data_IF_073522149127
#
_entry.id   IF_073522149127
#
_cell.length_a   1.000
_cell.length_b   1.000
_cell.length_c   1.000
_cell.angle_alpha   90.00
_cell.angle_beta   90.00
_cell.angle_gamma   90.00
#
_symmetry.space_group_name_H-M   'P 1'
#
loop_
_entity.id
_entity.type
_entity.pdbx_description
1 polymer ?
#
# COMPACT_ATOMS: atom_id res chain seq x y z
N UNK A 1 -54.07 -23.11 58.40
CA UNK A 1 -52.32 -23.57 57.49
C UNK A 1 -52.83 -23.46 56.58
N UNK A 2 -52.60 -22.74 55.30
CA UNK A 2 -52.29 -23.02 54.11
C UNK A 2 -51.31 -21.75 53.21
N UNK A 3 -50.00 -22.63 53.06
CA UNK A 3 -49.25 -21.41 52.89
C UNK A 3 -49.15 -21.61 51.43
N UNK A 4 -49.75 -20.43 50.94
CA UNK A 4 -49.35 -20.21 49.41
C UNK A 4 -48.11 -20.17 48.96
N UNK A 5 -47.54 -21.25 48.02
CA UNK A 5 -46.57 -21.14 47.17
C UNK A 5 -46.90 -20.25 46.04
N UNK A 6 -46.05 -18.99 45.96
CA UNK A 6 -45.61 -18.28 44.59
C UNK A 6 -44.72 -19.02 43.38
N UNK A 7 -45.33 -19.71 42.52
CA UNK A 7 -44.83 -20.10 41.25
C UNK A 7 -44.76 -19.01 40.01
N UNK A 8 -43.21 -18.60 40.10
CA UNK A 8 -43.17 -17.85 39.14
C UNK A 8 -42.55 -18.63 38.06
N UNK A 9 -43.84 -18.71 37.15
CA UNK A 9 -43.76 -19.24 35.60
C UNK A 9 -42.87 -18.42 34.90
N UNK A 10 -41.76 -18.66 34.20
CA UNK A 10 -40.34 -18.30 33.40
C UNK A 10 -40.80 -18.46 32.25
N UNK A 11 -41.50 -17.25 31.76
CA UNK A 11 -41.72 -17.91 30.03
C UNK A 11 -40.24 -17.95 29.42
N UNK A 12 -39.78 -18.89 29.15
CA UNK A 12 -38.85 -19.15 28.22
C UNK A 12 -39.33 -19.07 26.46
N UNK A 13 -39.42 -17.73 26.00
CA UNK A 13 -38.98 -17.48 25.04
C UNK A 13 -38.09 -18.30 23.91
N UNK A 14 -38.23 -19.16 22.77
CA UNK A 14 -37.14 -19.96 22.17
C UNK A 14 -36.67 -18.51 21.21
N UNK A 15 -35.12 -18.19 21.73
CA UNK A 15 -34.02 -17.44 20.94
C UNK A 15 -33.97 -18.20 19.33
N UNK A 16 -34.76 -17.91 18.97
CA UNK A 16 -34.26 -18.46 17.12
C UNK A 16 -33.23 -17.64 16.87
N UNK A 17 -32.50 -18.56 17.28
CA UNK A 17 -31.26 -18.02 16.09
C UNK A 17 -31.29 -17.94 14.84
N UNK A 18 -31.50 -16.63 14.27
CA UNK A 18 -31.24 -16.97 12.78
C UNK A 18 -29.67 -16.78 12.38
N UNK A 19 -29.43 -17.93 12.63
CA UNK A 19 -27.38 -17.27 11.74
C UNK A 19 -27.80 -16.60 10.34
N UNK A 20 -27.14 -15.41 10.65
CA UNK A 20 -26.99 -14.67 9.50
C UNK A 20 -26.17 -15.67 8.26
N UNK A 21 -26.61 -16.10 7.54
CA UNK A 21 -26.13 -16.38 6.50
C UNK A 21 -25.13 -15.43 5.88
N UNK A 22 -24.08 -15.98 6.05
CA UNK A 22 -22.40 -14.87 5.61
C UNK A 22 -23.39 -14.68 3.75
N UNK A 23 -23.35 -13.88 3.59
CA UNK A 23 -23.53 -13.32 1.96
C UNK A 23 -22.08 -13.84 1.37
N UNK A 24 -21.64 -14.63 0.68
CA UNK A 24 -20.76 -15.21 -0.24
C UNK A 24 -20.50 -13.62 -0.83
N UNK A 25 -20.24 -13.03 -0.19
CA UNK A 25 -19.92 -11.29 -1.02
C UNK A 25 -18.43 -11.49 -1.41
N UNK A 26 -18.31 -11.68 -2.86
CA UNK A 26 -16.95 -11.35 -3.48
C UNK A 26 -17.01 -9.85 -4.21
N UNK A 27 -16.09 -8.72 -3.03
CA UNK A 27 -16.15 -7.60 -4.05
C UNK A 27 -15.41 -7.23 -5.04
N UNK A 28 -14.88 -8.34 -5.87
CA UNK A 28 -14.29 -8.28 -7.17
C UNK A 28 -15.31 -8.48 -7.89
N UNK A 29 -16.15 -9.26 -7.44
CA UNK A 29 -17.42 -9.46 -8.93
C UNK A 29 -18.70 -8.55 -8.06
N UNK A 30 -19.10 -8.03 -6.91
CA UNK A 30 -20.07 -7.31 -7.40
C UNK A 30 -19.43 -6.06 -7.51
N UNK A 31 -18.52 -5.75 -7.93
CA UNK A 31 -18.33 -4.27 -8.72
C UNK A 31 -17.77 -4.26 -9.83
N UNK A 32 -17.62 -5.88 -10.59
CA UNK A 32 -17.13 -5.98 -12.03
C UNK A 32 -18.89 -6.01 -12.51
N UNK A 33 -19.75 -6.52 -12.14
CA UNK A 33 -21.13 -7.22 -11.89
C UNK A 33 -21.85 -5.42 -12.23
N UNK A 34 -21.46 -4.41 -11.34
CA UNK A 34 -22.16 -3.22 -11.08
C UNK A 34 -22.03 -2.55 -12.52
N UNK A 35 -20.39 -2.77 -13.16
CA UNK A 35 -20.16 -1.90 -14.45
C UNK A 35 -21.35 -2.09 -15.43
N UNK A 36 -21.51 -1.18 -16.63
CA UNK A 36 -22.20 -1.50 -17.83
C UNK A 36 -21.21 -2.37 -18.81
N UNK A 37 -21.37 -2.87 -19.92
CA UNK A 37 -20.66 -3.65 -20.62
C UNK A 37 -19.88 -2.26 -21.42
N UNK A 38 -20.13 -1.18 -21.41
CA UNK A 38 -18.86 -0.33 -22.23
C UNK A 38 -17.60 0.13 -21.34
N UNK A 39 -18.14 0.52 -19.79
CA UNK A 39 -17.29 0.27 -18.12
C UNK A 39 -16.39 -1.19 -18.83
N UNK A 40 -16.88 -2.05 -18.35
CA UNK A 40 -16.37 -3.56 -18.41
C UNK A 40 -15.02 -3.38 -19.45
N UNK A 41 -15.94 -3.00 -20.53
CA UNK A 41 -14.79 -3.14 -21.93
C UNK A 41 -13.60 -2.32 -21.77
N UNK A 42 -13.86 -0.65 -21.16
CA UNK A 42 -12.66 0.21 -21.22
C UNK A 42 -12.13 -0.23 -19.15
N UNK A 43 -12.31 -1.25 -18.84
CA UNK A 43 -11.52 -1.71 -17.43
C UNK A 43 -10.66 -2.73 -17.57
N UNK A 44 -11.36 -3.70 -17.95
CA UNK A 44 -10.89 -4.97 -18.11
C UNK A 44 -9.90 -5.25 -19.55
N UNK A 45 -8.43 -5.49 -18.99
CA UNK A 45 -7.80 -5.36 -20.48
C UNK A 45 -6.83 -6.76 -20.46
N UNK A 46 -6.43 -6.95 -21.41
CA UNK A 46 -6.01 -8.30 -21.53
C UNK A 46 -4.83 -8.19 -20.63
N UNK A 47 -4.30 -9.72 -20.00
CA UNK A 47 -3.63 -9.73 -18.80
C UNK A 47 -2.17 -9.59 -19.34
N UNK A 48 -1.52 -9.87 -20.34
CA UNK A 48 0.09 -9.22 -20.94
C UNK A 48 -0.33 -8.25 -21.50
N UNK A 49 -0.94 -7.28 -21.22
CA UNK A 49 -1.07 -5.72 -22.19
C UNK A 49 0.14 -4.94 -21.10
N UNK A 50 1.27 -4.35 -21.69
CA UNK A 50 2.38 -3.72 -21.54
C UNK A 50 2.02 -2.43 -20.57
N UNK A 51 0.76 -2.10 -20.58
CA UNK A 51 0.46 -1.24 -19.36
C UNK A 51 0.27 -1.57 -17.70
N UNK A 52 0.18 -2.99 -17.43
CA UNK A 52 0.38 -3.59 -16.46
C UNK A 52 1.58 -3.03 -15.49
N UNK A 53 2.51 -3.04 -16.22
CA UNK A 53 3.80 -2.84 -15.42
C UNK A 53 4.44 -1.18 -15.29
N UNK A 54 2.98 -0.57 -16.14
CA UNK A 54 3.31 0.98 -16.73
C UNK A 54 2.54 2.10 -15.72
N UNK A 55 3.23 1.54 -14.58
CA UNK A 55 2.73 2.78 -13.11
C UNK A 55 3.26 3.87 -13.29
N UNK A 56 2.48 4.86 -12.46
CA UNK A 56 3.36 6.31 -11.97
C UNK A 56 2.61 7.07 -10.81
N UNK A 57 3.61 7.78 -9.99
CA UNK A 57 2.89 8.15 -9.36
C UNK A 57 2.71 10.49 -9.66
N UNK A 58 2.87 10.46 -10.89
CA UNK A 58 2.39 11.93 -11.04
C UNK A 58 1.19 12.28 -11.22
N UNK A 59 0.83 13.27 -11.33
CA UNK A 59 -0.71 13.80 -11.80
C UNK A 59 -0.90 12.96 -13.10
N UNK A 60 -2.37 12.67 -13.49
CA UNK A 60 -2.84 12.05 -14.64
C UNK A 60 -2.55 12.64 -15.91
N UNK A 61 -2.82 14.15 -15.88
CA UNK A 61 -2.51 14.83 -16.87
C UNK A 61 -0.77 15.12 -17.22
N UNK A 62 0.09 14.47 -16.98
CA UNK A 62 1.73 14.13 -17.00
C UNK A 62 1.87 12.44 -17.15
N UNK A 63 0.98 11.90 -16.99
CA UNK A 63 1.36 10.63 -17.15
C UNK A 63 -0.48 10.00 -17.17
N UNK A 64 -0.23 9.35 -18.10
CA UNK A 64 -1.45 8.70 -18.46
C UNK A 64 -2.17 7.28 -17.80
N UNK A 65 -2.90 7.27 -18.00
CA UNK A 65 -3.58 5.88 -16.66
C UNK A 65 -4.72 5.03 -17.16
N UNK A 66 -4.35 3.79 -17.13
CA UNK A 66 -5.15 2.90 -18.21
C UNK A 66 -6.99 2.70 -16.63
N UNK A 67 -7.85 2.10 -17.68
CA UNK A 67 -8.98 1.71 -16.68
C UNK A 67 -9.55 3.06 -16.67
N UNK A 68 -10.87 3.30 -15.20
CA UNK A 68 -11.67 4.26 -15.10
C UNK A 68 -11.48 4.81 -13.97
N UNK A 69 -11.34 5.89 -14.33
CA UNK A 69 -11.44 7.17 -13.00
C UNK A 69 -12.55 7.39 -12.46
N UNK A 70 -12.52 7.32 -11.06
CA UNK A 70 -13.55 7.38 -9.80
C UNK A 70 -14.75 8.48 -10.21
N UNK A 71 -14.80 9.47 -11.08
CA UNK A 71 -14.94 10.31 -11.65
C UNK A 71 -16.25 10.12 -12.18
N UNK A 72 -15.64 9.33 -13.25
CA UNK A 72 -16.61 8.40 -14.79
C UNK A 72 -18.00 7.16 -13.98
N UNK A 73 -17.38 6.53 -12.61
CA UNK A 73 -18.23 6.07 -11.94
C UNK A 73 -19.77 6.28 -10.95
N UNK A 74 -20.66 5.99 -11.27
CA UNK A 74 -21.36 6.34 -10.21
C UNK A 74 -21.44 6.18 -9.04
N UNK A 75 -22.33 6.51 -8.20
CA UNK A 75 -22.32 6.57 -6.20
C UNK A 75 -22.12 5.17 -6.16
N UNK A 76 -23.20 4.14 -6.65
CA UNK A 76 -22.91 3.13 -5.83
C UNK A 76 -21.56 1.80 -6.69
N UNK A 77 -21.53 2.36 -7.99
CA UNK A 77 -19.86 1.59 -8.36
C UNK A 77 -18.78 2.00 -7.39
N UNK A 78 -18.76 3.43 -7.50
CA UNK A 78 -17.95 3.97 -6.33
C UNK A 78 -18.31 3.36 -4.86
N UNK A 79 -18.95 3.31 -4.60
CA UNK A 79 -19.50 2.26 -3.13
C UNK A 79 -18.48 0.83 -3.61
N UNK A 80 -18.72 0.27 -3.95
CA UNK A 80 -18.49 -1.11 -4.65
C UNK A 80 -16.97 -1.38 -4.51
N UNK A 81 -16.65 -0.08 -5.16
CA UNK A 81 -15.04 -0.05 -5.79
C UNK A 81 -14.20 0.07 -4.12
N UNK A 82 -15.11 0.92 -3.30
CA UNK A 82 -14.29 1.28 -1.66
C UNK A 82 -14.85 -0.53 -1.28
N UNK A 83 -15.43 -0.76 -1.35
CA UNK A 83 -15.34 -2.06 -0.67
C UNK A 83 -14.12 -3.27 -1.54
N UNK A 84 -14.05 -3.23 -2.36
CA UNK A 84 -13.33 -4.25 -3.19
C UNK A 84 -11.80 -3.49 -2.79
N UNK A 85 -11.22 -2.45 -2.04
CA UNK A 85 -10.00 -1.78 -2.16
C UNK A 85 -10.00 -1.79 -0.93
N UNK A 86 -10.68 -1.77 0.06
CA UNK A 86 -10.90 -2.32 1.26
C UNK A 86 -10.50 -3.70 1.96
N UNK A 87 -10.96 -4.86 1.08
CA UNK A 87 -11.15 -6.15 0.74
C UNK A 87 -9.30 -6.85 1.02
N UNK A 88 -8.69 -5.81 -0.27
CA UNK A 88 -7.04 -5.95 -0.53
C UNK A 88 -6.07 -5.18 0.37
N UNK A 89 -6.67 -4.16 1.31
CA UNK A 89 -6.36 -3.52 1.77
C UNK A 89 -6.08 -3.78 3.60
N UNK A 90 -5.82 -3.79 4.75
CA UNK A 90 -6.01 -3.55 5.85
C UNK A 90 -6.86 -2.19 6.35
N UNK A 91 -7.33 -1.90 7.03
CA UNK A 91 -7.85 -0.40 7.78
C UNK A 91 -6.65 0.38 7.83
N UNK A 92 -5.56 0.39 8.06
CA UNK A 92 -4.71 1.11 8.38
C UNK A 92 -3.93 1.35 6.50
N UNK A 93 -4.10 0.02 5.31
CA UNK A 93 -3.72 0.48 4.44
C UNK A 93 -5.05 1.49 3.62
N UNK A 94 -5.97 1.01 3.49
CA UNK A 94 -7.40 1.64 3.14
C UNK A 94 -7.10 3.12 3.74
N UNK A 95 -7.22 3.54 5.25
CA UNK A 95 -7.05 4.77 6.15
C UNK A 95 -6.00 5.90 5.04
N UNK A 96 -4.76 5.24 4.84
CA UNK A 96 -3.25 6.14 4.27
C UNK A 96 -3.76 6.30 3.01
N UNK A 97 -4.34 5.66 1.85
CA UNK A 97 -5.38 5.13 0.68
C UNK A 97 -6.02 6.58 1.00
N UNK A 98 -7.08 6.80 1.45
CA UNK A 98 -8.20 7.83 1.49
C UNK A 98 -7.51 9.48 1.82
N UNK A 99 -6.63 8.67 2.55
CA UNK A 99 -6.22 10.65 3.10
C UNK A 99 -5.05 10.75 2.10
N UNK A 100 -4.43 10.14 1.35
CA UNK A 100 -3.38 10.62 -0.12
C UNK A 100 -4.43 11.03 -0.82
N UNK A 101 -5.53 10.84 -1.52
CA UNK A 101 -6.75 10.94 -2.21
C UNK A 101 -7.42 12.52 -1.96
N UNK A 102 -7.27 12.45 -0.65
CA UNK A 102 -8.13 14.02 -0.01
C UNK A 102 -6.88 15.11 0.30
N UNK A 103 -5.92 14.89 -0.25
CA UNK A 103 -4.78 15.98 -0.47
C UNK A 103 -4.53 16.63 -1.35
N UNK A 104 -5.33 15.94 -2.33
CA UNK A 104 -5.62 16.49 -3.88
C UNK A 104 -6.39 17.60 -3.76
N UNK A 105 -8.08 17.62 -2.52
CA UNK A 105 -8.49 19.10 -2.22
C UNK A 105 -7.83 19.36 -1.65
N UNK A 106 -6.52 19.57 -0.85
CA UNK A 106 -5.70 20.34 0.15
C UNK A 106 -5.17 21.26 -1.01
N UNK A 107 -4.48 20.35 -1.93
CA UNK A 107 -3.91 21.01 -3.21
C UNK A 107 -4.25 22.10 -3.63
N UNK A 108 -6.14 21.64 -4.40
CA UNK A 108 -6.61 22.13 -5.28
C UNK A 108 -7.13 23.59 -4.51
N UNK A 109 -7.24 23.87 -3.02
CA UNK A 109 -7.30 25.14 -1.90
C UNK A 109 -6.36 25.63 -2.10
N UNK A 110 -4.86 25.28 -1.91
CA UNK A 110 -3.70 25.70 -2.14
C UNK A 110 -3.09 26.67 -3.23
N UNK A 111 -3.42 25.38 -4.43
CA UNK A 111 -2.83 26.01 -5.83
C UNK A 111 -4.02 27.04 -6.71
N UNK A 112 -5.19 27.36 -5.83
CA UNK A 112 -6.25 27.46 -6.82
C UNK A 112 -7.16 26.93 -7.86
N UNK A 113 -6.13 25.61 -8.37
CA UNK A 113 -6.22 24.59 -9.77
C UNK A 113 -6.99 23.38 -8.78
N UNK A 114 -8.55 24.07 -8.84
CA UNK A 114 -9.61 22.78 -8.62
C UNK A 114 -9.82 21.66 -9.76
N UNK A 115 -9.46 21.93 -11.35
CA UNK A 115 -9.06 21.45 -12.62
C UNK A 115 -8.22 20.57 -12.45
N UNK A 116 -6.96 20.72 -11.91
CA UNK A 116 -5.54 19.79 -12.00
C UNK A 116 -5.69 19.18 -10.70
N UNK A 117 -6.20 19.69 -9.81
CA UNK A 117 -6.18 18.96 -8.31
C UNK A 117 -7.34 18.20 -8.12
N UNK A 118 -8.06 17.14 -8.48
CA UNK A 118 -9.27 16.70 -8.58
C UNK A 118 -9.33 14.90 -7.99
N UNK A 119 -9.54 14.51 -6.76
CA UNK A 119 -9.83 13.69 -5.93
C UNK A 119 -10.25 12.36 -7.02
N UNK A 120 -11.02 12.86 -8.05
CA UNK A 120 -11.81 11.69 -8.88
C UNK A 120 -10.81 11.20 -10.16
N UNK A 121 -9.89 11.58 -9.98
CA UNK A 121 -9.02 11.30 -11.00
C UNK A 121 -7.86 10.30 -10.83
N UNK A 122 -8.69 9.27 -9.93
CA UNK A 122 -8.00 7.73 -9.19
C UNK A 122 -8.64 6.68 -10.32
N UNK A 123 -7.31 6.17 -11.03
CA UNK A 123 -8.10 5.14 -12.02
C UNK A 123 -7.80 3.92 -11.11
N UNK A 124 -8.85 2.77 -12.14
CA UNK A 124 -8.96 1.71 -11.71
C UNK A 124 -8.87 0.97 -13.05
N UNK A 125 -7.67 -0.19 -13.18
CA UNK A 125 -7.86 -1.03 -14.27
C UNK A 125 -7.34 -2.69 -13.58
N UNK A 126 -8.69 -3.67 -14.89
CA UNK A 126 -8.04 -5.04 -14.31
C UNK A 126 -7.88 -5.78 -15.46
N UNK A 127 -6.43 -6.19 -15.61
CA UNK A 127 -5.61 -7.31 -16.89
C UNK A 127 -6.18 -8.87 -16.35
N UNK A 128 -7.01 -9.57 -17.54
CA UNK A 128 -7.51 -10.95 -17.53
C UNK A 128 -8.96 -10.85 -16.77
N UNK A 129 -9.84 -11.27 -17.16
CA UNK A 129 -11.24 -11.62 -16.45
C UNK A 129 -10.97 -11.74 -15.01
N UNK A 130 -11.27 -11.30 -13.97
CA UNK A 130 -11.50 -11.74 -12.42
C UNK A 130 -12.89 -12.65 -11.95
N UNK A 131 -13.65 -12.80 -13.00
CA UNK A 131 -15.04 -13.36 -12.79
C UNK A 131 -14.30 -14.94 -13.63
N UNK A 132 -13.99 -15.21 -14.60
CA UNK A 132 -13.17 -16.11 -15.51
C UNK A 132 -11.89 -17.18 -15.40
N UNK A 133 -11.03 -15.68 -15.31
CA UNK A 133 -9.65 -16.16 -15.60
C UNK A 133 -9.00 -16.93 -13.59
N UNK A 134 -8.46 -17.49 -13.82
CA UNK A 134 -6.96 -18.09 -12.57
C UNK A 134 -6.33 -17.48 -12.14
N UNK A 135 -5.50 -16.67 -12.90
CA UNK A 135 -5.03 -15.40 -12.75
C UNK A 135 -5.42 -14.50 -13.68
N UNK A 136 -5.30 -13.02 -12.83
CA UNK A 136 -5.55 -11.77 -12.92
C UNK A 136 -5.03 -10.99 -12.02
N UNK A 137 -5.05 -9.31 -12.69
CA UNK A 137 -4.33 -8.51 -11.55
C UNK A 137 -5.35 -7.32 -11.76
N UNK A 138 -5.11 -6.13 -10.97
CA UNK A 138 -5.57 -4.87 -11.00
C UNK A 138 -4.85 -4.15 -10.67
N UNK A 139 -4.92 -2.64 -10.60
CA UNK A 139 -4.75 -1.57 -10.20
C UNK A 139 -5.50 -0.62 -9.46
N UNK A 140 -4.75 0.49 -8.68
CA UNK A 140 -5.97 1.31 -8.01
C UNK A 140 -4.50 2.64 -8.09
N UNK A 141 -5.09 3.72 -8.55
CA UNK A 141 -3.65 4.54 -8.96
C UNK A 141 -4.31 6.25 -9.48
N UNK A 142 -3.14 7.11 -8.93
CA UNK A 142 -3.44 8.31 -9.20
C UNK A 142 -2.29 9.15 -8.37
N UNK A 143 -2.18 10.37 -8.60
CA UNK A 143 -1.12 11.27 -8.04
C UNK A 143 -1.16 10.32 -6.28
N UNK A 144 0.50 10.55 -6.53
CA UNK A 144 1.06 9.76 -5.11
C UNK A 144 0.49 8.91 -4.70
N UNK A 145 0.17 7.46 -5.52
CA UNK A 145 -0.59 6.65 -5.04
C UNK A 145 -0.42 5.29 -6.19
N UNK A 146 -0.17 4.29 -5.80
CA UNK A 146 0.11 3.09 -7.14
C UNK A 146 -0.28 1.95 -6.25
N UNK A 147 -1.10 1.26 -6.67
CA UNK A 147 -1.32 -0.21 -5.80
C UNK A 147 -1.64 -1.14 -6.95
N UNK A 148 -1.08 -2.29 -6.56
CA UNK A 148 -1.12 -3.28 -7.63
C UNK A 148 -1.35 -4.62 -6.93
N UNK A 149 -1.97 -5.45 -7.56
CA UNK A 149 -2.38 -6.54 -7.41
C UNK A 149 -2.23 -7.73 -8.34
N UNK A 150 -1.90 -8.98 -8.32
CA UNK A 150 -2.03 -10.05 -8.91
C UNK A 150 -2.39 -10.88 -7.75
N UNK A 151 -3.91 -11.78 -8.43
CA UNK A 151 -4.36 -12.62 -7.89
C UNK A 151 -3.95 -13.71 -8.49
N UNK A 152 -3.78 -15.40 -8.00
CA UNK A 152 -3.44 -16.48 -8.47
C UNK A 152 -4.00 -17.32 -7.36
N UNK A 153 -5.19 -18.17 -7.73
CA UNK A 153 -5.83 -18.97 -6.90
C UNK A 153 -6.59 -17.87 -5.52
N UNK A 154 -5.79 -18.84 -4.18
CA UNK A 154 -6.25 -17.92 -2.74
C UNK A 154 -4.42 -16.81 -2.61
N UNK A 155 -4.12 -16.89 -3.66
CA UNK A 155 -2.71 -15.97 -3.55
C UNK A 155 -2.61 -14.31 -4.13
N UNK A 156 -1.92 -13.62 -3.50
CA UNK A 156 -2.16 -12.08 -4.09
C UNK A 156 -0.92 -11.73 -3.84
N UNK A 157 -0.16 -11.43 -5.12
CA UNK A 157 1.01 -10.27 -4.86
C UNK A 157 0.26 -8.69 -4.44
N UNK A 158 1.51 -7.89 -3.64
CA UNK A 158 0.61 -6.50 -3.07
C UNK A 158 1.93 -5.63 -3.92
N UNK A 159 2.58 -6.03 -4.75
CA UNK A 159 3.92 -5.28 -4.90
C UNK A 159 4.06 -5.11 -6.85
N UNK A 160 4.82 -3.77 -7.02
CA UNK A 160 5.10 -2.56 -6.10
C UNK A 160 3.69 -1.98 -5.42
N UNK A 161 3.95 -1.25 -4.46
CA UNK A 161 3.31 -0.39 -3.33
C UNK A 161 3.75 0.89 -3.34
N UNK A 162 3.41 2.16 -3.92
CA UNK A 162 3.96 3.20 -3.81
C UNK A 162 2.71 4.15 -3.06
N UNK A 163 3.23 4.70 -1.80
CA UNK A 163 2.68 6.07 -1.43
C UNK A 163 3.26 7.18 -1.01
N UNK A 164 2.60 8.08 -1.03
CA UNK A 164 3.12 9.62 -1.35
C UNK A 164 2.41 10.47 -0.92
N UNK A 165 3.12 11.16 -0.21
CA UNK A 165 2.32 12.64 0.43
C UNK A 165 2.47 13.99 -0.01
N UNK A 166 1.55 14.89 -0.55
CA UNK A 166 1.91 16.14 -0.65
C UNK A 166 1.06 17.10 -0.29
N UNK A 167 0.92 18.11 0.47
CA UNK A 167 1.69 18.07 1.37
C UNK A 167 2.07 16.92 2.60
N UNK A 168 2.99 16.61 3.56
CA UNK A 168 3.33 15.44 3.97
C UNK A 168 2.32 16.10 5.68
N UNK A 169 3.00 17.32 5.53
CA UNK A 169 1.96 17.99 6.63
C UNK A 169 0.91 19.18 5.79
N UNK A 170 0.34 19.17 6.44
CA UNK A 170 -0.99 20.71 6.22
C UNK A 170 -0.62 21.93 6.98
N UNK A 171 0.35 22.73 6.41
CA UNK A 171 0.76 24.07 7.38
C UNK A 171 -0.42 25.32 7.28
N UNK A 172 -1.30 25.54 6.66
CA UNK A 172 -2.55 26.47 6.40
C UNK A 172 -3.67 25.74 6.40
N UNK A 173 -4.79 26.41 6.77
CA UNK A 173 -6.58 26.27 6.64
C UNK A 173 -6.95 25.38 7.82
N UNK A 174 -8.04 24.65 7.59
CA UNK A 174 -8.55 24.33 8.84
C UNK A 174 -8.50 23.05 9.26
N UNK A 175 -7.42 22.57 8.49
CA UNK A 175 -6.70 20.82 8.79
C UNK A 175 -5.15 20.97 8.96
N UNK A 176 -4.83 22.08 9.32
CA UNK A 176 -3.66 22.44 10.02
C UNK A 176 -2.96 21.76 10.92
N UNK A 177 -2.22 20.92 10.64
CA UNK A 177 -1.34 19.82 11.39
C UNK A 177 -1.48 18.70 11.43
N UNK A 178 -2.39 18.27 10.15
CA UNK A 178 -2.49 16.99 9.83
C UNK A 178 -0.86 16.33 9.46
N UNK A 179 -0.78 15.11 9.63
CA UNK A 179 -0.03 14.42 9.01
C UNK A 179 -0.03 13.54 8.34
N UNK A 180 0.33 12.97 6.91
CA UNK A 180 -0.16 11.79 6.00
C UNK A 180 1.19 11.12 6.22
N UNK A 181 1.44 9.81 6.01
CA UNK A 181 2.46 8.79 6.08
C UNK A 181 3.48 9.76 7.00
N UNK A 182 3.29 9.82 8.21
CA UNK A 182 3.77 10.23 9.16
C UNK A 182 4.53 9.34 10.21
N UNK A 183 4.21 7.89 10.62
CA UNK A 183 4.38 6.72 10.67
C UNK A 183 6.22 6.75 10.46
N UNK A 184 6.27 6.04 8.81
CA UNK A 184 6.65 6.01 8.32
C UNK A 184 8.47 6.29 8.54
N UNK A 185 7.84 8.24 8.42
CA UNK A 185 9.12 9.48 8.76
C UNK A 185 9.74 8.90 10.12
N UNK A 186 8.79 9.14 10.95
CA UNK A 186 8.71 9.00 12.59
C UNK A 186 9.64 8.19 12.86
N UNK A 187 9.04 6.58 12.53
CA UNK A 187 10.04 5.75 12.77
C UNK A 187 11.63 5.72 12.23
N UNK A 188 11.76 6.23 11.15
CA UNK A 188 12.99 6.62 10.06
C UNK A 188 13.85 7.07 11.38
N UNK A 189 13.27 8.01 11.34
CA UNK A 189 13.88 9.12 12.22
C UNK A 189 14.07 8.60 13.94
N UNK A 190 13.46 7.66 14.41
CA UNK A 190 13.43 7.37 15.43
C UNK A 190 15.08 6.61 15.92
N UNK A 191 14.60 5.33 14.60
CA UNK A 191 15.52 4.89 14.27
C UNK A 191 16.96 5.09 14.34
N UNK A 192 17.41 6.17 13.31
CA UNK A 192 18.33 7.08 12.94
C UNK A 192 18.99 7.73 14.42
N UNK A 193 18.15 8.41 14.89
CA UNK A 193 18.59 9.19 16.07
C UNK A 193 18.69 8.29 17.66
N UNK A 194 18.39 6.76 17.58
CA UNK A 194 18.62 6.39 18.37
C UNK A 194 20.32 5.51 18.43
N UNK A 195 21.14 5.11 16.64
CA UNK A 195 22.08 4.93 17.12
C UNK A 195 23.40 5.56 17.44
N UNK A 196 24.47 5.23 18.00
CA UNK A 196 25.85 5.68 18.39
C UNK A 196 26.57 6.17 17.59
N UNK A 197 28.09 6.94 17.97
CA UNK A 197 28.44 7.22 16.53
C UNK A 197 29.19 5.99 15.65
N UNK A 198 29.37 5.34 15.84
CA UNK A 198 29.75 4.02 15.27
C UNK A 198 28.55 3.52 14.34
N UNK A 199 27.68 3.43 14.87
CA UNK A 199 26.40 3.23 13.71
C UNK A 199 26.19 4.02 13.04
N UNK A 200 26.02 5.64 13.44
CA UNK A 200 25.78 6.38 12.70
C UNK A 200 26.43 6.62 11.07
N UNK A 201 28.10 6.06 11.59
CA UNK A 201 28.99 6.18 10.37
C UNK A 201 28.95 4.78 9.29
N UNK A 202 27.91 3.90 9.66
CA UNK A 202 28.11 2.96 9.19
C UNK A 202 26.71 3.30 8.12
N UNK A 203 25.19 3.82 9.04
CA UNK A 203 23.88 3.93 8.41
C UNK A 203 23.98 5.32 7.69
N UNK A 204 24.69 5.95 7.95
CA UNK A 204 24.63 7.48 7.02
C UNK A 204 25.59 7.15 5.73
N UNK A 205 25.27 6.85 4.88
CA UNK A 205 25.86 6.19 3.51
C UNK A 205 25.88 7.53 2.94
N UNK A 206 25.20 8.70 3.04
CA UNK A 206 25.34 10.14 2.25
C UNK A 206 24.77 11.21 2.73
N UNK A 207 26.11 11.92 3.18
CA UNK A 207 25.54 13.39 4.10
C UNK A 207 24.57 14.51 3.77
N UNK A 208 23.79 14.03 2.00
CA UNK A 208 22.93 14.48 1.11
C UNK A 208 21.88 13.68 0.99
N UNK A 209 20.75 14.21 1.56
CA UNK A 209 19.67 13.52 0.95
C UNK A 209 19.01 13.30 -0.71
N UNK A 210 19.31 11.79 -0.99
CA UNK A 210 19.00 11.60 -2.43
C UNK A 210 17.79 12.49 -2.95
N UNK A 211 17.25 13.27 -4.58
CA UNK A 211 16.05 13.61 -5.04
C UNK A 211 15.47 13.19 -5.06
N UNK A 212 15.11 11.95 -4.40
CA UNK A 212 13.94 11.14 -4.46
C UNK A 212 13.90 9.36 -4.38
N UNK A 213 12.93 8.84 -4.30
CA UNK A 213 13.21 7.11 -4.45
C UNK A 213 14.06 6.84 -5.95
N UNK A 214 14.89 5.73 -5.27
CA UNK A 214 15.78 5.73 -6.61
C UNK A 214 15.18 4.83 -7.47
N UNK A 215 14.38 3.87 -7.27
CA UNK A 215 13.94 2.67 -7.87
C UNK A 215 13.06 3.66 -8.74
N UNK A 216 12.20 4.62 -8.46
CA UNK A 216 11.34 5.80 -9.09
C UNK A 216 10.41 4.63 -9.44
N UNK A 217 9.85 5.08 -10.72
CA UNK A 217 8.48 3.48 -11.43
C UNK A 217 8.95 2.77 -12.44
N UNK A 218 10.20 2.34 -12.00
CA UNK A 218 10.68 1.12 -12.47
C UNK A 218 9.67 -0.02 -12.69
N UNK A 219 9.63 -0.66 -14.06
CA UNK A 219 8.69 -1.94 -13.84
C UNK A 219 9.14 -3.39 -13.13
N UNK A 220 10.50 -3.52 -13.05
CA UNK A 220 11.46 -4.52 -12.36
C UNK A 220 12.28 -3.55 -11.92
N UNK A 221 12.56 -4.32 -10.93
CA UNK A 221 14.12 -3.42 -9.50
C UNK A 221 14.87 -5.01 -9.28
N UNK A 222 15.98 -5.33 -9.40
CA UNK A 222 17.21 -5.85 -8.45
C UNK A 222 17.46 -5.25 -7.18
N UNK A 223 18.19 -6.58 -6.68
CA UNK A 223 18.58 -5.35 -5.82
C UNK A 223 20.05 -4.59 -5.91
N UNK A 224 19.53 -3.40 -4.84
CA UNK A 224 20.78 -2.50 -5.23
C UNK A 224 21.91 -2.60 -4.53
N UNK A 225 22.98 -1.57 -5.07
CA UNK A 225 24.37 -2.01 -3.95
C UNK A 225 24.00 -1.50 -2.36
N UNK A 226 24.57 -2.95 -1.75
CA UNK A 226 24.13 -2.65 -0.18
C UNK A 226 24.73 -1.20 0.35
N UNK A 227 23.77 -0.80 1.30
CA UNK A 227 24.60 0.59 1.76
C UNK A 227 24.15 0.34 2.97
N UNK A 228 24.29 1.49 4.31
CA UNK A 228 23.86 1.13 6.01
C UNK A 228 24.71 0.52 7.08
N UNK A 229 24.47 0.05 7.86
CA UNK A 229 23.99 -0.67 8.71
C UNK A 229 23.60 -1.98 8.80
N UNK A 230 24.10 -3.12 8.85
CA UNK A 230 23.40 -4.43 9.11
C UNK A 230 22.50 -4.56 9.99
N UNK A 231 21.55 -5.29 9.96
CA UNK A 231 20.70 -5.21 11.55
C UNK A 231 21.53 -6.05 12.46
N UNK A 232 22.41 -7.14 12.35
CA UNK A 232 22.73 -7.51 13.55
C UNK A 232 23.47 -6.36 14.24
N UNK A 233 24.26 -5.12 13.39
CA UNK A 233 25.17 -4.48 13.91
C UNK A 233 24.26 -3.32 14.99
N UNK A 234 22.97 -3.82 15.13
CA UNK A 234 22.08 -2.96 15.42
C UNK A 234 21.87 -3.42 17.43
N UNK A 235 21.68 -2.42 18.37
CA UNK A 235 20.86 -3.02 19.76
C UNK A 235 19.91 -3.91 19.48
N UNK A 236 19.50 -4.64 20.54
CA UNK A 236 18.33 -5.54 20.48
C UNK A 236 17.00 -4.28 20.57
N UNK A 237 16.92 -2.73 21.11
CA UNK A 237 16.41 -1.99 20.95
C UNK A 237 15.89 -1.49 18.99
N UNK A 238 16.93 -1.01 18.87
CA UNK A 238 16.74 -0.92 17.71
C UNK A 238 16.71 -1.56 16.32
N UNK A 239 16.53 -3.28 16.60
CA UNK A 239 16.41 -3.98 15.83
C UNK A 239 14.56 -4.17 15.93
N UNK A 240 14.45 -4.06 17.19
CA UNK A 240 13.22 -3.63 17.22
C UNK A 240 12.31 -2.60 16.36
N UNK A 241 13.03 -1.51 16.83
CA UNK A 241 12.55 -0.66 15.87
C UNK A 241 12.27 -0.30 14.56
N UNK A 242 13.61 -0.95 14.08
CA UNK A 242 13.64 -1.57 12.39
C UNK A 242 12.36 -2.86 12.16
N UNK A 243 12.33 -3.53 12.79
CA UNK A 243 11.44 -4.33 12.45
C UNK A 243 9.98 -3.59 12.37
N UNK A 244 9.66 -2.96 13.75
CA UNK A 244 8.07 -1.97 13.66
C UNK A 244 8.46 -1.18 12.32
N UNK A 245 9.47 -0.32 11.57
CA UNK A 245 9.32 -0.13 10.95
C UNK A 245 8.82 -0.37 9.82
N UNK A 246 9.37 -1.76 9.33
CA UNK A 246 9.03 -2.89 8.38
C UNK A 246 8.11 -2.69 8.46
N UNK A 247 7.22 -3.19 9.92
CA UNK A 247 5.88 -4.03 10.07
C UNK A 247 4.93 -2.77 9.68
N UNK A 248 4.93 -1.57 10.07
CA UNK A 248 4.52 -0.12 9.32
C UNK A 248 4.30 -0.37 8.38
N UNK A 249 4.91 -0.65 6.84
CA UNK A 249 4.59 -0.83 5.75
C UNK A 249 3.70 -1.87 5.88
N UNK A 250 4.04 -3.28 5.74
CA UNK A 250 3.69 -4.55 5.93
C UNK A 250 2.04 -4.57 6.30
N UNK A 251 1.75 -3.55 6.96
CA UNK A 251 0.41 -3.72 7.60
C UNK A 251 -0.48 -3.05 6.97
N UNK A 252 -0.19 -2.61 5.94
CA UNK A 252 -1.32 -1.63 4.83
C UNK A 252 -1.55 -3.03 3.78
N UNK A 253 -1.46 -4.82 4.50
CA UNK A 253 -1.85 -5.74 3.67
C UNK A 253 -3.29 -5.92 4.83
N UNK A 254 -4.22 -7.02 4.32
CA UNK A 254 -5.14 -7.38 5.21
C UNK A 254 -3.76 -8.56 6.13
N UNK A 255 -4.88 -8.25 7.30
CA UNK A 255 -3.54 -9.03 8.49
C UNK A 255 -3.73 -9.90 8.52
N UNK A 256 -4.14 -11.03 8.03
CA UNK A 256 -3.47 -12.40 7.80
C UNK A 256 -2.00 -12.47 6.84
N UNK A 257 -2.10 -11.65 5.72
CA UNK A 257 -1.33 -11.62 4.90
C UNK A 257 -0.11 -11.07 5.30
N UNK A 258 0.21 -9.87 6.10
CA UNK A 258 0.83 -9.10 6.92
C UNK A 258 1.55 -9.96 7.91
N UNK A 259 0.78 -10.77 8.70
CA UNK A 259 1.15 -11.41 9.51
C UNK A 259 2.10 -12.82 8.94
N UNK A 260 1.64 -13.28 7.71
CA UNK A 260 2.50 -14.59 6.74
C UNK A 260 3.93 -13.63 6.05
N UNK A 261 3.55 -12.60 6.04
CA UNK A 261 4.93 -11.35 5.19
C UNK A 261 6.00 -11.19 6.49
N UNK A 262 5.55 -10.96 7.49
CA UNK A 262 6.33 -10.34 9.03
C UNK A 262 7.14 -11.96 9.31
N UNK A 263 6.55 -13.23 9.93
CA UNK A 263 6.81 -14.28 9.38
C UNK A 263 8.00 -14.86 8.57
N UNK A 264 8.13 -14.69 7.15
CA UNK A 264 8.60 -14.90 6.37
C UNK A 264 9.63 -14.28 6.35
N UNK A 265 9.70 -12.86 6.64
CA UNK A 265 11.18 -12.28 6.62
C UNK A 265 11.66 -12.12 7.73
N UNK A 266 11.11 -12.77 9.17
CA UNK A 266 12.17 -12.91 10.02
C UNK A 266 12.76 -14.10 10.21
N UNK A 267 12.40 -15.54 9.55
CA UNK A 267 13.02 -16.42 8.86
C UNK A 267 14.02 -16.45 8.06
N UNK A 268 13.71 -15.68 6.74
CA UNK A 268 14.32 -15.91 5.62
C UNK A 268 15.28 -14.71 5.29
N UNK A 269 15.49 -13.83 6.33
CA UNK A 269 15.96 -12.26 5.87
C UNK A 269 16.81 -12.03 7.30
N UNK A 270 16.21 -11.93 8.62
CA UNK A 270 16.87 -12.06 9.82
C UNK A 270 18.57 -11.32 9.66
N UNK A 271 19.37 -11.88 8.28
CA UNK A 271 20.78 -11.37 8.63
C UNK A 271 21.14 -11.04 7.98
N UNK A 272 20.28 -10.34 6.91
CA UNK A 272 20.53 -9.88 5.40
C UNK A 272 20.18 -8.58 5.42
N UNK A 273 18.71 -8.01 6.26
CA UNK A 273 18.57 -6.73 6.12
C UNK A 273 19.88 -5.70 7.00
N UNK A 274 19.35 -4.76 5.97
CA UNK A 274 20.43 -3.46 5.89
C UNK A 274 19.47 -2.30 5.72
N UNK A 275 19.94 -1.36 7.05
CA UNK A 275 19.25 0.25 7.14
C UNK A 275 20.37 1.05 6.95
N UNK A 276 20.19 1.83 5.40
CA UNK A 276 20.88 2.79 5.15
C UNK A 276 19.58 4.28 5.26
N UNK A 277 20.43 5.44 5.54
CA UNK A 277 20.38 6.70 5.66
C UNK A 277 21.33 7.39 4.79
N UNK A 278 20.36 8.49 4.52
CA UNK A 278 20.99 9.91 3.69
C UNK A 278 20.29 11.09 4.10
N UNK A 279 21.26 12.48 4.14
CA UNK A 279 20.28 13.15 4.81
C UNK A 279 20.73 13.77 5.88
N UNK A 280 19.82 14.33 6.39
CA UNK A 280 19.65 15.41 8.19
C UNK A 280 18.93 14.53 8.91
N UNK A 281 18.84 13.74 9.88
CA UNK A 281 18.53 13.58 10.91
C UNK A 281 17.53 13.86 11.98
N UNK A 282 17.36 15.34 11.17
CA UNK A 282 15.74 15.93 11.85
C UNK A 282 14.35 16.08 11.17
N UNK A 283 13.73 16.35 11.85
CA UNK A 283 12.24 16.68 10.82
C UNK A 283 11.81 18.21 9.75
N UNK A 284 11.46 18.01 9.17
CA UNK A 284 11.97 19.16 8.25
C UNK A 284 12.64 19.74 7.17
N UNK A 285 13.74 18.48 7.54
CA UNK A 285 15.29 18.36 6.44
C UNK A 285 14.90 17.80 5.57
N UNK A 286 15.60 17.84 4.69
CA UNK A 286 15.76 16.79 3.58
C UNK A 286 16.24 15.27 4.05
N UNK A 287 15.73 14.21 3.69
CA UNK A 287 16.38 13.13 4.22
C UNK A 287 15.38 11.55 3.64
N UNK A 288 16.38 10.32 3.55
CA UNK A 288 16.03 9.25 2.45
C UNK A 288 16.53 8.16 3.51
N UNK A 289 15.79 7.33 3.53
CA UNK A 289 16.42 6.11 4.10
C UNK A 289 15.70 4.90 3.01
N UNK A 290 16.70 3.74 2.96
CA UNK A 290 16.88 2.38 1.97
C UNK A 290 16.49 1.10 3.57
N UNK A 291 15.46 0.55 3.17
CA UNK A 291 15.77 -1.00 3.97
C UNK A 291 15.92 -1.78 2.58
N UNK A 292 16.91 -2.85 2.90
CA UNK A 292 17.09 -4.06 1.86
C UNK A 292 17.36 -5.26 2.55
N UNK A 293 16.61 -6.02 2.13
CA UNK A 293 17.07 -7.66 2.14
C UNK A 293 16.89 -8.39 1.30
N UNK A 294 17.26 -9.53 1.33
CA UNK A 294 17.47 -10.18 0.02
C UNK A 294 16.14 -10.34 -1.18
N UNK A 295 14.91 -10.38 -0.67
CA UNK A 295 13.67 -10.50 -1.17
C UNK A 295 12.80 -9.42 -1.30
N UNK A 296 13.49 -8.26 -0.83
CA UNK A 296 12.65 -6.62 -0.82
C UNK A 296 13.86 -5.75 -0.45
N UNK A 297 12.94 -4.66 -0.74
CA UNK A 297 13.34 -2.91 -0.91
C UNK A 297 12.16 -2.37 -0.20
N UNK A 298 12.13 -1.13 0.79
CA UNK A 298 11.61 -0.32 0.66
C UNK A 298 12.58 1.07 1.03
N UNK A 299 11.93 2.08 -0.10
CA UNK A 299 12.57 3.11 0.18
C UNK A 299 11.61 4.37 0.44
N UNK A 300 12.25 5.37 1.34
CA UNK A 300 11.37 6.64 1.68
C UNK A 300 12.51 7.39 1.57
N UNK A 301 11.84 8.72 0.64
CA UNK A 301 12.39 10.38 0.30
C UNK A 301 10.92 11.05 0.91
N UNK A 302 12.04 12.08 1.67
CA UNK A 302 11.58 13.33 1.96
C UNK A 302 11.94 14.52 1.79
N UNK A 303 12.41 15.01 0.52
CA UNK A 303 13.18 16.24 0.16
C UNK A 303 12.45 17.18 -0.88
N UNK A 304 11.71 16.51 -0.97
CA UNK A 304 11.03 18.28 -1.92
C UNK A 304 9.74 18.78 -1.48
N UNK A 305 9.42 20.16 -2.05
CA UNK A 305 8.89 21.26 -1.00
C UNK A 305 9.32 21.63 0.62
N UNK A 306 10.77 21.56 0.90
CA UNK A 306 10.91 21.87 1.99
C UNK A 306 11.27 20.54 2.71
N UNK A 307 11.16 19.39 2.37
CA UNK A 307 10.75 18.05 3.13
C UNK A 307 9.28 18.03 3.61
N UNK A 308 8.49 18.27 2.91
CA UNK A 308 7.25 18.35 2.86
C UNK A 308 6.54 17.53 1.90
N UNK A 309 7.23 16.49 1.57
CA UNK A 309 6.75 16.09 0.14
C UNK A 309 7.33 14.58 0.79
N UNK A 310 6.28 13.38 1.04
CA UNK A 310 6.64 11.89 1.51
C UNK A 310 6.73 11.24 -0.20
N UNK A 311 7.58 10.80 -0.27
CA UNK A 311 7.69 9.33 -1.96
C UNK A 311 8.02 8.25 -0.57
N UNK A 312 7.52 6.87 -0.97
CA UNK A 312 8.03 5.95 -0.53
C UNK A 312 7.67 4.31 -1.10
N UNK A 313 8.03 3.96 -1.36
CA UNK A 313 7.73 2.73 -1.92
C UNK A 313 8.31 1.23 -1.24
N UNK A 314 7.45 0.14 -1.39
CA UNK A 314 8.29 -1.28 -0.95
C UNK A 314 7.97 -1.91 -2.60
N UNK A 315 8.69 -2.77 -2.61
CA UNK A 315 9.27 -3.44 -3.80
C UNK A 315 9.63 -4.99 -3.24
N UNK A 316 9.21 -6.27 -4.08
CA UNK A 316 9.65 -7.33 -3.88
C UNK A 316 10.35 -7.54 -4.97
N UNK A 317 11.69 -8.13 -5.15
CA UNK A 317 12.86 -8.42 -6.44
C UNK A 317 12.00 -9.30 -7.37
N UNK A 318 11.36 -10.08 -6.63
CA UNK A 318 10.91 -11.68 -7.31
C UNK A 318 8.91 -11.39 -7.56
N UNK A 319 8.64 -10.45 -7.01
CA UNK A 319 7.11 -10.25 -6.14
C UNK A 319 6.38 -9.02 -6.96
N UNK A 320 6.96 -8.49 -7.42
CA UNK A 320 6.79 -6.78 -8.27
C UNK A 320 5.67 -7.81 -9.51
N UNK A 321 4.51 -7.36 -9.48
CA UNK A 321 3.27 -7.64 -10.44
C UNK A 321 2.68 -8.92 -10.40
N UNK A 322 3.23 -9.37 -9.42
CA UNK A 322 3.54 -10.84 -9.05
C UNK A 322 3.83 -11.80 -10.42
N UNK A 323 5.07 -11.63 -10.54
CA UNK A 323 6.13 -12.25 -11.06
C UNK A 323 6.12 -13.37 -10.66
N UNK A 324 6.67 -14.13 -9.67
CA UNK A 324 6.68 -15.25 -9.05
C UNK A 324 5.72 -16.24 -9.14
N UNK A 325 3.64 -15.42 -8.72
CA UNK A 325 2.39 -16.03 -9.35
C UNK A 325 2.43 -16.36 -10.14
N UNK A 326 3.07 -15.88 -11.40
CA UNK A 326 2.37 -15.82 -12.69
C UNK A 326 3.10 -16.99 -13.43
N UNK A 327 4.77 -16.96 -12.53
CA UNK A 327 5.74 -18.03 -12.70
C UNK A 327 5.21 -19.59 -12.61
N UNK A 328 4.83 -19.48 -11.34
CA UNK A 328 3.80 -20.90 -10.33
C UNK A 328 2.80 -20.86 -11.76
N UNK A 329 2.07 -20.15 -12.18
CA UNK A 329 0.72 -20.36 -12.86
C UNK A 329 1.57 -20.97 -13.99
N UNK A 330 2.54 -20.76 -14.98
CA UNK A 330 3.05 -21.23 -16.44
C UNK A 330 3.55 -22.72 -16.22
N UNK A 331 3.84 -23.07 -14.75
CA UNK A 331 4.33 -24.61 -14.01
C UNK A 331 3.37 -25.15 -13.93
N UNK A 332 2.10 -24.71 -13.53
CA UNK A 332 1.16 -25.45 -13.00
C UNK A 332 0.40 -25.84 -14.22
N UNK A 333 0.10 -25.17 -15.17
CA UNK A 333 -0.78 -25.21 -16.36
C UNK A 333 0.13 -24.59 -17.40
N UNK A 334 0.05 -26.01 -18.38
CA UNK A 334 0.44 -26.14 -19.83
C UNK A 334 0.02 -25.02 -20.59
N UNK A 335 0.69 -24.21 -20.87
CA UNK A 335 0.43 -22.96 -22.14
C UNK A 335 0.91 -23.53 -23.18
N UNK A 336 0.06 -23.91 -24.48
CA UNK A 336 0.50 -24.63 -25.45
C UNK A 336 0.95 -22.68 -26.25
N UNK A 337 2.04 -22.58 -26.48
CA UNK A 337 2.58 -21.66 -27.42
C UNK A 337 1.50 -21.17 -28.57
#
# INVERSE_FOLDING_TARGET
MQRFFLVILVLALPFSFYALQANDSNPTADFINALSEEQQNKIILDFNAPTKTSWHFFPPSMWPREGIPLGELTPEQNALLLILLRSYLSEIGYKKTMKIIDLENVLAELSGNFAFRDAKKYYTAFYGNPLKDTIWAWSFEGHHLSLNFTCFNNKISFTPRFFGANPATIKKGKRKGERTLHKEEDLGLKLINSMSGDQLQKAIFSEEALPDIVTSNAAEVTPLEAVGINMHELSNTQQLLLLQLINEYIASMPTALATKRMHALKQEESNAITFGWAGATALEKPHYYRIQGKTFLIEFDNTQNNANHIHTVWRDFNGDFGKDLIKEHYHKFKHQN
#
